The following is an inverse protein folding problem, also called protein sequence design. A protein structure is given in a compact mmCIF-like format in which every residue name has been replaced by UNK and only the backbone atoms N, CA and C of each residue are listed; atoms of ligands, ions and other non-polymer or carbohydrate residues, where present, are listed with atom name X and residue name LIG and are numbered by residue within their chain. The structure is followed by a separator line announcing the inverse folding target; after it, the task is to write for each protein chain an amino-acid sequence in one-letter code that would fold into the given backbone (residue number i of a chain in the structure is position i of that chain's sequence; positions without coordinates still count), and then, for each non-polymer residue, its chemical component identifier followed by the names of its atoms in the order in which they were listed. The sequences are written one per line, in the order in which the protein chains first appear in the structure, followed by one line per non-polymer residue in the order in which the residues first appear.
data_IF_074658609298
#
_entry.id   IF_074658609298
#
_cell.length_a   1.000
_cell.length_b   1.000
_cell.length_c   1.000
_cell.angle_alpha   90.00
_cell.angle_beta   90.00
_cell.angle_gamma   90.00
#
_symmetry.space_group_name_H-M   'P 1'
#
loop_
_entity.id
_entity.type
_entity.pdbx_description
1 polymer ?
#
# COMPACT_ATOMS: atom_id res chain seq x y z
N UNK A 1 1.91 4.32 -16.68
CA UNK A 1 1.94 3.89 -15.39
C UNK A 1 0.85 4.86 -14.55
N UNK A 2 0.56 4.34 -14.07
CA UNK A 2 -0.53 5.14 -12.47
C UNK A 2 0.06 5.29 -11.11
N UNK A 3 -0.55 5.97 -11.01
CA UNK A 3 -0.45 6.31 -9.42
C UNK A 3 -1.72 5.96 -8.72
N UNK A 4 -0.92 5.37 -7.56
CA UNK A 4 -2.43 4.88 -6.73
C UNK A 4 -2.10 5.74 -5.53
N UNK A 5 -2.94 6.76 -4.70
CA UNK A 5 -2.71 7.51 -3.50
C UNK A 5 -4.27 6.60 -2.39
N UNK A 6 -3.16 5.43 -1.23
CA UNK A 6 -4.58 4.91 -0.76
C UNK A 6 -4.56 4.65 0.57
N UNK A 7 -5.46 4.82 1.51
CA UNK A 7 -5.51 4.95 2.60
C UNK A 7 -6.26 3.73 3.33
N UNK A 8 -5.36 3.22 4.31
CA UNK A 8 -6.03 1.83 4.65
C UNK A 8 -6.23 1.85 6.42
N UNK A 9 -7.70 1.05 6.63
CA UNK A 9 -7.90 1.89 8.11
C UNK A 9 -8.50 0.41 8.50
N UNK A 10 -8.57 0.39 9.77
CA UNK A 10 -8.61 -1.06 10.52
C UNK A 10 -7.61 -1.36 11.88
N UNK A 11 -7.24 -2.45 11.85
CA UNK A 11 -6.11 -2.86 12.72
C UNK A 11 -4.91 -2.90 12.38
N UNK A 12 -4.01 -1.83 11.46
CA UNK A 12 -3.11 -1.79 10.81
C UNK A 12 -1.94 -1.19 11.12
N UNK A 13 -2.13 -0.67 12.53
CA UNK A 13 -0.75 -0.03 13.03
C UNK A 13 -0.40 -1.00 14.23
N UNK A 14 0.91 -1.21 14.29
CA UNK A 14 1.57 -2.10 15.83
C UNK A 14 1.67 -3.62 15.41
N UNK A 15 1.27 -3.58 14.19
CA UNK A 15 1.02 -5.33 13.14
C UNK A 15 2.10 -5.80 12.72
N UNK A 16 3.01 -4.73 12.50
CA UNK A 16 3.97 -5.32 11.18
C UNK A 16 3.41 -4.54 9.57
N UNK A 17 2.18 -4.52 9.71
CA UNK A 17 1.45 -3.85 8.04
C UNK A 17 1.96 -3.54 7.39
N UNK A 18 2.97 -2.21 7.77
CA UNK A 18 3.87 -1.42 6.62
C UNK A 18 5.57 -2.74 5.98
N UNK A 19 5.30 -3.08 6.82
CA UNK A 19 6.59 -4.32 6.71
C UNK A 19 5.57 -5.23 5.59
N UNK A 20 4.45 -5.65 6.04
CA UNK A 20 3.46 -6.47 5.02
C UNK A 20 3.29 -6.05 3.46
N UNK A 21 2.66 -5.00 3.22
CA UNK A 21 2.85 -4.41 1.95
C UNK A 21 4.30 -3.46 1.34
N UNK A 22 5.13 -3.72 1.93
CA UNK A 22 6.40 -3.80 1.13
C UNK A 22 6.43 -5.09 0.37
N UNK A 23 6.14 -6.16 1.43
CA UNK A 23 6.22 -7.75 0.88
C UNK A 23 5.30 -7.72 -0.55
N UNK A 24 3.90 -7.14 -0.45
CA UNK A 24 3.45 -7.14 -1.48
C UNK A 24 4.07 -6.21 -2.14
N UNK A 25 4.48 -4.97 -2.15
CA UNK A 25 4.72 -4.25 -3.33
C UNK A 25 6.10 -5.35 -4.49
N UNK A 26 6.44 -5.92 -3.39
CA UNK A 26 8.00 -6.39 -4.04
C UNK A 26 7.14 -7.58 -4.53
N UNK A 27 6.37 -8.02 -4.70
CA UNK A 27 5.90 -9.53 -5.11
C UNK A 27 4.83 -8.84 -6.69
N UNK A 28 4.64 -7.46 -7.03
CA UNK A 28 3.75 -7.04 -7.91
C UNK A 28 4.83 -6.29 -9.20
N UNK A 29 6.28 -5.67 -7.98
CA UNK A 29 6.91 -4.56 -9.00
C UNK A 29 6.13 -3.39 -8.92
N UNK A 30 5.48 -3.05 -7.83
CA UNK A 30 4.90 -1.36 -7.70
C UNK A 30 6.08 -0.89 -7.14
N UNK A 31 5.95 0.52 -7.40
CA UNK A 31 7.04 1.61 -7.14
C UNK A 31 6.40 2.20 -5.90
N UNK A 32 7.03 2.95 -4.62
CA UNK A 32 6.27 4.39 -3.76
C UNK A 32 6.97 3.85 -2.22
N UNK A 33 5.93 4.20 -1.50
CA UNK A 33 6.04 4.04 -0.31
C UNK A 33 4.77 3.50 0.90
N UNK A 34 4.91 3.25 2.04
CA UNK A 34 3.88 2.86 2.44
C UNK A 34 4.43 3.93 4.37
N UNK A 35 3.69 4.89 5.13
CA UNK A 35 3.61 5.32 6.14
C UNK A 35 2.60 5.32 7.18
N UNK A 36 2.98 5.03 8.46
CA UNK A 36 1.81 5.40 8.98
C UNK A 36 1.41 6.81 9.34
N UNK A 37 0.23 7.01 9.83
CA UNK A 37 -0.54 8.61 9.83
C UNK A 37 -0.86 8.78 11.18
N UNK A 38 -0.80 9.61 11.66
CA UNK A 38 -1.10 10.25 13.29
C UNK A 38 -2.64 9.91 13.56
N UNK A 39 -3.18 9.54 12.90
CA UNK A 39 -4.72 9.31 12.93
C UNK A 39 -5.05 7.77 12.99
N UNK A 40 -4.11 7.45 13.30
CA UNK A 40 -4.21 5.55 13.32
C UNK A 40 -4.50 4.79 11.96
N UNK A 41 -4.50 5.54 10.73
CA UNK A 41 -4.43 4.59 9.21
C UNK A 41 -3.08 4.72 8.76
N UNK A 42 -3.05 4.19 8.03
CA UNK A 42 -1.84 3.50 6.75
C UNK A 42 -2.15 4.23 5.22
N UNK A 43 -0.90 4.85 5.29
CA UNK A 43 -0.72 5.89 3.49
C UNK A 43 -0.35 5.10 2.49
N UNK A 44 -1.05 5.03 1.67
CA UNK A 44 0.37 4.23 0.59
C UNK A 44 -0.45 4.77 -0.36
N UNK A 45 1.12 5.10 -1.25
CA UNK A 45 1.40 5.46 -2.63
C UNK A 45 2.34 4.65 -3.34
N UNK A 46 1.65 4.23 -4.53
CA UNK A 46 2.17 3.18 -5.28
C UNK A 46 2.05 3.92 -6.78
N UNK A 47 3.21 3.32 -7.27
CA UNK A 47 3.14 3.72 -9.25
C UNK A 47 4.07 2.34 -9.98
N UNK A 48 2.65 2.23 -11.11
CA UNK A 48 2.97 1.00 -11.38
C UNK A 48 1.92 0.92 -12.62
N UNK A 49 1.90 -0.40 -13.99
CA UNK A 49 0.46 -0.59 -14.55
C UNK A 49 -0.64 -0.90 -13.58
N UNK A 50 -1.53 -0.49 -14.55
CA UNK A 50 -3.17 -0.44 -13.47
C UNK A 50 -2.92 -2.08 -13.35
N UNK A 51 -2.72 -3.11 -13.80
CA UNK A 51 -3.10 -4.36 -13.59
C UNK A 51 -1.82 -4.74 -12.09
N UNK A 52 -0.58 -4.22 -12.50
CA UNK A 52 0.30 -4.68 -10.84
C UNK A 52 0.11 -3.50 -9.76
N UNK A 53 -0.90 -2.47 -10.21
CA UNK A 53 -1.58 -1.98 -8.86
C UNK A 53 -3.03 -2.04 -8.55
N UNK A 54 -3.73 -2.90 -9.46
CA UNK A 54 -4.99 -3.90 -8.83
C UNK A 54 -4.89 -5.28 -8.04
N UNK A 55 -3.80 -6.03 -8.41
CA UNK A 55 -3.02 -6.82 -7.82
C UNK A 55 -2.31 -6.36 -6.81
N UNK A 56 -1.33 -5.35 -6.67
CA UNK A 56 -1.40 -5.15 -5.25
C UNK A 56 -2.27 -4.71 -4.32
N UNK A 57 -2.81 -3.72 -4.69
CA UNK A 57 -4.66 -3.79 -3.74
C UNK A 57 -5.08 -5.06 -2.99
N UNK A 58 -5.18 -5.99 -4.23
CA UNK A 58 -5.72 -7.29 -3.51
C UNK A 58 -4.97 -7.78 -2.91
N UNK A 59 -3.70 -7.80 -2.74
CA UNK A 59 -2.82 -8.42 -1.61
C UNK A 59 -2.87 -7.43 -0.41
N UNK A 60 -2.74 -6.31 -0.33
CA UNK A 60 -2.56 -5.40 0.31
C UNK A 60 -3.92 -5.33 1.50
N UNK A 61 -5.23 -5.74 1.04
CA UNK A 61 -5.95 -6.29 1.70
C UNK A 61 -6.20 -6.93 2.94
N UNK A 62 -4.85 -7.81 2.85
CA UNK A 62 -4.12 -8.93 3.88
C UNK A 62 -5.88 -9.68 4.61
N UNK A 63 -6.27 -10.50 3.24
CA UNK A 63 -7.42 -10.89 3.97
C UNK A 63 -7.78 -12.13 4.53
N UNK A 64 -6.72 -12.65 4.75
CA UNK A 64 -6.48 -13.88 5.42
C UNK A 64 -5.25 -13.73 6.27
N UNK A 65 -4.88 -12.73 7.31
CA UNK A 65 -4.25 -12.50 8.47
C UNK A 65 -4.55 -12.38 9.47
N UNK A 66 -4.01 -13.23 10.37
CA UNK A 66 -4.92 -13.62 11.68
C UNK A 66 -4.48 -12.22 12.34
N UNK A 67 -3.63 -11.14 12.01
CA UNK A 67 -3.23 -10.11 13.10
C UNK A 67 -3.33 -9.07 12.47
N UNK A 68 -3.21 -8.69 11.33
CA UNK A 68 -3.63 -7.67 10.60
C UNK A 68 -4.74 -7.18 9.86
N UNK A 69 -5.61 -6.46 10.25
CA UNK A 69 -7.31 -6.18 9.63
C UNK A 69 -7.19 -5.32 9.10
N UNK A 70 -7.63 -5.24 7.69
CA UNK A 70 -7.42 -4.18 7.00
C UNK A 70 -9.25 -4.19 6.68
N UNK A 71 -9.68 -3.05 7.10
CA UNK A 71 -11.60 -3.16 6.64
C UNK A 71 -11.86 -2.27 5.83
N UNK A 72 -11.14 -1.06 5.34
CA UNK A 72 -11.26 -0.66 4.55
C UNK A 72 -10.10 0.20 3.57
N UNK A 73 -10.03 -0.17 2.26
CA UNK A 73 -8.61 0.90 1.44
C UNK A 73 -9.57 2.03 0.07
N UNK A 74 -9.52 3.28 0.81
CA UNK A 74 -9.71 4.23 -0.02
C UNK A 74 -8.52 4.38 -0.86
N UNK A 75 -9.18 4.46 -2.02
CA UNK A 75 -7.79 4.50 -3.45
C UNK A 75 -8.53 6.06 -4.30
N UNK A 76 -7.39 6.53 -4.31
CA UNK A 76 -7.46 8.01 -5.56
C UNK A 76 -6.66 7.17 -6.78
N UNK A 77 -7.17 7.58 -7.67
CA UNK A 77 -5.88 7.14 -8.88
C UNK A 77 -5.39 8.59 -9.74
N UNK A 78 -4.25 8.93 -9.74
CA UNK A 78 -3.21 9.66 -10.75
C UNK A 78 -2.53 9.23 -12.02
N UNK A 79 -2.06 10.12 -12.86
CA UNK A 79 -0.88 10.09 -13.54
C UNK A 79 0.36 9.82 -12.31
N UNK A 80 1.04 8.77 -12.54
CA UNK A 80 2.49 8.65 -11.79
C UNK A 80 3.08 9.78 -12.62
N UNK A 81 3.88 10.12 -11.23
CA UNK A 81 5.28 11.20 -11.58
C UNK A 81 6.36 10.49 -12.06
N UNK A 82 6.46 8.92 -11.63
CA UNK A 82 7.83 8.28 -11.65
C UNK A 82 8.85 8.76 -11.35
N UNK A 83 8.81 9.11 -9.82
CA UNK A 83 9.74 9.52 -8.83
C UNK A 83 10.30 8.40 -7.99
N UNK A 84 9.65 7.49 -8.27
CA UNK A 84 10.09 6.19 -7.17
C UNK A 84 10.88 5.18 -8.06
N UNK A 85 12.03 4.90 -6.81
CA UNK A 85 13.07 3.47 -7.59
C UNK A 85 12.82 2.84 -6.16
N UNK A 86 11.98 1.82 -6.65
CA UNK A 86 11.84 0.51 -5.43
C UNK A 86 10.36 1.31 -4.61
N UNK A 87 9.88 0.59 -3.77
CA UNK A 87 9.25 0.81 -2.49
C UNK A 87 10.11 0.87 -1.09
N UNK A 88 9.57 1.74 0.16
CA UNK A 88 10.47 1.95 1.00
C UNK A 88 8.91 2.02 2.01
N UNK A 89 9.54 2.20 3.19
CA UNK A 89 8.91 2.14 4.58
C UNK A 89 8.87 4.04 5.08
N UNK A 90 8.31 4.58 4.34
CA UNK A 90 8.12 6.49 5.04
C UNK A 90 7.91 6.41 6.56
N UNK A 91 8.11 7.74 7.04
CA UNK A 91 8.24 7.97 8.62
C UNK A 91 7.37 9.52 8.62
#
# INVERSE_FOLDING_TARGET
MERIHAVAKGRVQGVGYRSFVVECAHATGVHGYVKNLPDGTVEIVAESSPAALDEFLHLAQAKNDPIIRVGEIVVENGPAAGEFHGFRVAW
#
